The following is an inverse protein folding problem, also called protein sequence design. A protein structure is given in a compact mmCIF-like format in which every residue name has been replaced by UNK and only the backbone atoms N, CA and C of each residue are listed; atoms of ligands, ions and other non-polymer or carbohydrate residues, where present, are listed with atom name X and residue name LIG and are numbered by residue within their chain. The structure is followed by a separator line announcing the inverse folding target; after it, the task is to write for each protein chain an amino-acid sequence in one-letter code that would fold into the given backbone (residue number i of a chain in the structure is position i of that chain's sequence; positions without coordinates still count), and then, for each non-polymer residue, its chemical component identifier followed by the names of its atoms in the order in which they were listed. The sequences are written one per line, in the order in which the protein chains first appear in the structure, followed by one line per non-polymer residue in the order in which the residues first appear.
data_IF_819175641720
#
_entry.id   IF_819175641720
#
_cell.length_a   1.000
_cell.length_b   1.000
_cell.length_c   1.000
_cell.angle_alpha   90.00
_cell.angle_beta   90.00
_cell.angle_gamma   90.00
#
_symmetry.space_group_name_H-M   'P 1'
#
loop_
_entity.id
_entity.type
_entity.pdbx_description
1 polymer ?
#
# COMPACT_ATOMS: atom_id res chain seq x y z
N UNK A 1 13.99 -29.02 -77.78
CA UNK A 1 14.23 -29.90 -76.10
C UNK A 1 14.29 -29.49 -74.84
N UNK A 2 14.12 -30.05 -74.43
CA UNK A 2 13.17 -29.47 -73.23
C UNK A 2 14.34 -28.88 -71.86
N UNK A 3 13.47 -27.71 -71.22
CA UNK A 3 13.76 -27.07 -69.97
C UNK A 3 14.65 -27.40 -69.26
N UNK A 4 15.70 -26.06 -68.03
CA UNK A 4 15.02 -26.17 -67.07
C UNK A 4 16.38 -25.16 -66.11
N UNK A 5 14.85 -23.52 -65.98
CA UNK A 5 15.91 -23.04 -65.59
C UNK A 5 15.49 -22.95 -63.72
N UNK A 6 17.03 -22.84 -63.10
CA UNK A 6 17.14 -23.72 -61.76
C UNK A 6 17.33 -22.05 -61.29
N UNK A 7 16.33 -21.54 -61.07
CA UNK A 7 16.51 -20.40 -59.46
C UNK A 7 17.17 -21.14 -58.37
N UNK A 8 18.38 -20.09 -58.10
CA UNK A 8 18.84 -19.95 -56.78
C UNK A 8 18.01 -18.78 -55.88
N UNK A 9 17.28 -19.18 -55.14
CA UNK A 9 16.33 -18.50 -53.99
C UNK A 9 17.68 -18.36 -52.68
N UNK A 10 18.64 -17.26 -52.81
CA UNK A 10 18.93 -16.91 -50.93
C UNK A 10 18.36 -16.71 -50.36
N UNK A 11 17.88 -17.82 -49.14
CA UNK A 11 17.25 -17.83 -47.79
C UNK A 11 18.51 -17.20 -47.25
N UNK A 12 18.37 -16.05 -46.93
CA UNK A 12 18.81 -15.20 -45.61
C UNK A 12 18.16 -15.70 -44.31
N UNK A 13 18.78 -16.49 -44.01
CA UNK A 13 17.65 -17.21 -42.47
C UNK A 13 18.51 -16.31 -41.54
N UNK A 14 17.44 -14.70 -41.50
CA UNK A 14 17.61 -14.47 -39.85
C UNK A 14 16.58 -15.18 -39.30
N UNK A 15 17.85 -15.87 -38.16
CA UNK A 15 17.48 -16.42 -37.01
C UNK A 15 17.68 -15.12 -36.02
N UNK A 16 16.77 -14.55 -35.96
CA UNK A 16 15.85 -13.49 -35.04
C UNK A 16 15.95 -14.13 -33.47
N UNK A 17 17.14 -14.28 -33.01
CA UNK A 17 17.11 -14.46 -32.10
C UNK A 17 15.98 -13.46 -30.31
N UNK A 18 14.82 -14.42 -30.59
CA UNK A 18 13.75 -13.82 -29.64
C UNK A 18 14.83 -14.04 -28.20
N UNK A 19 15.59 -12.96 -27.57
CA UNK A 19 15.50 -12.84 -26.24
C UNK A 19 14.40 -12.56 -25.41
N UNK A 20 13.75 -13.50 -24.97
CA UNK A 20 12.26 -13.37 -24.30
C UNK A 20 12.83 -12.63 -22.89
N UNK A 21 12.61 -11.52 -22.83
CA UNK A 21 12.61 -10.65 -21.39
C UNK A 21 11.03 -11.40 -21.09
N UNK A 22 11.74 -12.43 -20.14
CA UNK A 22 10.60 -12.49 -18.96
C UNK A 22 10.48 -11.67 -17.82
N UNK A 23 9.80 -10.52 -18.54
CA UNK A 23 9.31 -9.55 -17.58
C UNK A 23 8.60 -10.11 -16.46
N UNK A 24 9.12 -10.49 -15.43
CA UNK A 24 8.23 -10.40 -13.61
C UNK A 24 6.79 -9.54 -14.30
N UNK A 25 5.75 -10.15 -14.05
CA UNK A 25 4.35 -9.96 -14.90
C UNK A 25 3.42 -10.10 -13.23
N UNK A 26 4.56 -9.43 -12.16
CA UNK A 26 3.95 -9.32 -11.48
C UNK A 26 3.49 -8.02 -10.35
N UNK A 27 2.89 -6.88 -11.09
CA UNK A 27 2.71 -5.91 -10.55
C UNK A 27 1.69 -5.77 -11.04
N UNK A 28 0.45 -6.02 -11.84
CA UNK A 28 -0.68 -5.81 -12.12
C UNK A 28 -1.61 -6.60 -12.08
N UNK A 29 -1.71 -8.30 -11.10
CA UNK A 29 -2.23 -9.01 -11.18
C UNK A 29 -3.66 -8.20 -9.83
N UNK A 30 -3.40 -6.75 -9.15
CA UNK A 30 -3.84 -6.62 -7.96
C UNK A 30 -4.85 -5.70 -7.99
N UNK A 31 -4.46 -4.47 -8.76
CA UNK A 31 -5.10 -3.21 -8.58
C UNK A 31 -6.64 -3.53 -8.82
N UNK A 32 -7.31 -4.58 -9.74
CA UNK A 32 -8.40 -4.95 -9.79
C UNK A 32 -9.21 -5.94 -8.63
N UNK A 33 -8.31 -6.56 -8.04
CA UNK A 33 -8.77 -7.28 -6.96
C UNK A 33 -9.40 -6.75 -5.65
N UNK A 34 -8.78 -5.76 -5.48
CA UNK A 34 -8.97 -4.79 -4.59
C UNK A 34 -10.08 -4.40 -4.21
N UNK A 35 -10.82 -4.19 -5.46
CA UNK A 35 -12.61 -3.61 -5.57
C UNK A 35 -13.70 -4.38 -5.46
N UNK A 36 -12.94 -6.20 -4.50
CA UNK A 36 -14.21 -6.78 -4.60
C UNK A 36 -14.86 -7.27 -3.58
N UNK A 37 -14.45 -6.42 -1.99
CA UNK A 37 -14.89 -6.61 -0.74
C UNK A 37 -15.84 -5.76 -0.18
N UNK A 38 -17.04 -5.19 -1.11
CA UNK A 38 -18.19 -4.56 -1.00
C UNK A 38 -19.98 -5.50 -0.80
N UNK A 39 -19.27 -6.38 -0.61
CA UNK A 39 -20.66 -7.32 -0.42
C UNK A 39 -20.86 -8.36 0.62
N UNK A 40 -20.79 -7.65 2.08
CA UNK A 40 -21.69 -8.38 3.01
C UNK A 40 -21.74 -7.38 4.35
N UNK A 41 -23.03 -6.73 4.37
CA UNK A 41 -23.36 -5.79 5.12
C UNK A 41 -23.99 -6.56 6.31
N UNK A 42 -23.45 -6.47 7.34
CA UNK A 42 -24.57 -7.47 8.69
C UNK A 42 -25.88 -6.52 8.95
N UNK A 43 -26.61 -7.68 8.62
CA UNK A 43 -27.84 -7.50 9.01
C UNK A 43 -27.75 -8.13 10.71
N UNK A 44 -27.73 -7.05 11.56
CA UNK A 44 -28.46 -7.98 12.94
C UNK A 44 -29.28 -6.78 13.35
N UNK A 45 -30.69 -6.78 13.90
CA UNK A 45 -31.70 -5.93 14.55
C UNK A 45 -31.09 -5.92 15.82
N UNK A 46 -31.49 -4.91 16.19
CA UNK A 46 -31.43 -4.64 17.70
C UNK A 46 -32.75 -5.28 19.06
N UNK A 47 -32.51 -5.41 20.01
CA UNK A 47 -33.46 -5.51 20.64
C UNK A 47 -33.00 -5.18 21.91
N UNK A 48 -33.79 -4.18 22.59
CA UNK A 48 -33.98 -3.41 23.70
C UNK A 48 -34.50 -4.10 24.80
N UNK A 49 -34.08 -4.72 25.83
CA UNK A 49 -34.68 -3.76 27.45
C UNK A 49 -34.15 -4.51 28.64
N UNK A 50 -33.73 -3.58 29.92
CA UNK A 50 -32.97 -3.91 30.55
C UNK A 50 -33.86 -4.05 32.17
N UNK A 51 -33.66 -3.94 33.49
CA UNK A 51 -31.85 -3.80 34.19
C UNK A 51 -32.16 -5.48 35.14
N UNK A 52 -31.21 -5.99 35.78
CA UNK A 52 -31.09 -6.25 37.45
C UNK A 52 -29.94 -5.41 38.08
N UNK A 53 -30.16 -4.95 39.32
CA UNK A 53 -29.62 -4.56 40.18
C UNK A 53 -28.25 -5.65 40.37
N UNK A 54 -27.29 -5.44 40.59
CA UNK A 54 -26.10 -5.50 41.49
C UNK A 54 -25.06 -4.62 42.17
N UNK A 55 -25.17 -3.80 43.10
CA UNK A 55 -24.28 -3.07 43.91
C UNK A 55 -22.58 -3.64 44.15
N UNK A 56 -21.86 -3.01 43.29
CA UNK A 56 -20.43 -3.55 44.02
C UNK A 56 -20.10 -2.14 44.33
N UNK A 57 -19.02 -2.68 45.19
CA UNK A 57 -18.50 -1.85 46.40
C UNK A 57 -17.00 -1.19 45.36
N UNK A 58 -17.10 -0.13 46.24
CA UNK A 58 -16.52 1.00 45.34
C UNK A 58 -14.95 0.99 46.62
N UNK A 59 -14.20 0.52 46.26
CA UNK A 59 -13.18 0.60 46.91
C UNK A 59 -12.17 1.40 46.13
N UNK A 60 -11.34 2.53 46.62
CA UNK A 60 -10.78 3.28 46.59
C UNK A 60 -9.24 2.89 46.58
N UNK A 61 -8.72 2.61 45.01
CA UNK A 61 -7.54 2.79 44.88
C UNK A 61 -6.48 3.61 45.25
N UNK A 62 -5.51 3.92 45.52
CA UNK A 62 -4.32 5.17 45.89
C UNK A 62 -3.76 5.30 44.90
N UNK A 63 -3.54 6.61 44.34
CA UNK A 63 -2.86 7.42 43.28
C UNK A 63 -1.37 7.24 43.50
N UNK A 64 -0.49 6.49 42.38
CA UNK A 64 0.82 6.73 42.75
C UNK A 64 0.93 6.85 40.68
N UNK A 65 2.16 7.95 40.52
CA UNK A 65 2.09 8.35 39.36
C UNK A 65 3.72 7.37 38.70
N UNK A 66 2.85 6.03 38.02
CA UNK A 66 4.04 4.73 37.69
C UNK A 66 2.68 4.44 36.45
N UNK A 67 3.57 4.67 34.98
CA UNK A 67 3.10 3.75 33.72
C UNK A 67 2.33 2.70 33.62
N UNK A 68 1.01 2.74 32.87
CA UNK A 68 0.15 1.75 32.85
C UNK A 68 0.85 0.31 32.22
N UNK A 69 0.51 -0.66 33.07
CA UNK A 69 1.04 -2.05 32.51
C UNK A 69 0.73 -2.74 31.25
N UNK A 70 -0.22 -1.92 30.40
CA UNK A 70 -0.38 -2.85 29.52
C UNK A 70 -0.34 -2.40 28.26
N UNK A 71 0.97 -1.39 27.39
CA UNK A 71 1.40 -0.74 26.64
C UNK A 71 2.02 -1.86 25.43
N UNK A 72 1.30 -2.57 24.88
CA UNK A 72 1.98 -3.60 23.74
C UNK A 72 3.20 -2.70 23.35
N UNK A 73 4.46 -3.50 23.15
CA UNK A 73 6.18 -3.08 22.99
C UNK A 73 5.96 -2.73 21.17
N UNK A 74 6.81 -2.34 20.74
CA UNK A 74 6.90 -2.60 19.59
C UNK A 74 5.97 -3.14 18.10
N UNK A 75 5.33 -2.74 17.15
CA UNK A 75 4.84 -3.59 16.46
C UNK A 75 6.00 -4.87 16.37
N UNK A 76 5.72 -5.95 15.98
CA UNK A 76 6.64 -6.72 15.43
C UNK A 76 7.20 -6.82 14.26
N UNK A 77 8.00 -7.00 14.34
CA UNK A 77 9.24 -6.44 12.54
C UNK A 77 8.62 -7.92 11.61
N UNK A 78 8.70 -7.64 10.29
CA UNK A 78 8.16 -8.34 9.43
C UNK A 78 8.69 -9.66 9.37
N UNK A 79 7.85 -10.84 8.82
CA UNK A 79 8.25 -11.72 8.71
C UNK A 79 8.77 -12.32 7.87
N UNK A 80 9.61 -13.33 7.28
CA UNK A 80 10.14 -13.97 5.74
C UNK A 80 9.17 -14.79 5.50
N UNK A 81 8.26 -14.83 4.04
CA UNK A 81 8.26 -16.25 3.55
C UNK A 81 9.52 -17.02 3.68
N UNK A 82 9.25 -18.39 2.59
CA UNK A 82 10.20 -19.44 2.09
C UNK A 82 11.00 -19.06 1.37
N UNK A 83 10.69 -17.79 0.58
CA UNK A 83 11.76 -16.91 -0.45
C UNK A 83 12.68 -15.98 -0.25
N UNK A 84 12.57 -15.60 1.41
CA UNK A 84 12.80 -14.86 1.96
C UNK A 84 11.92 -13.02 2.13
N UNK A 85 11.09 -13.06 1.61
CA UNK A 85 10.16 -11.55 1.43
C UNK A 85 9.62 -11.39 2.25
N UNK A 86 9.96 -10.55 2.77
CA UNK A 86 8.77 -10.08 4.12
C UNK A 86 7.37 -9.67 3.91
N UNK A 87 7.07 -10.32 4.98
CA UNK A 87 5.60 -10.33 4.68
C UNK A 87 4.75 -9.71 6.31
N UNK A 88 3.95 -9.46 6.53
CA UNK A 88 3.09 -9.02 7.43
C UNK A 88 2.94 -9.84 8.51
N UNK A 89 2.94 -9.01 9.54
CA UNK A 89 2.80 -9.97 10.98
C UNK A 89 1.48 -10.83 11.43
N UNK A 90 0.51 -10.22 10.82
CA UNK A 90 -0.92 -10.54 10.92
C UNK A 90 -1.59 -11.51 9.95
N UNK A 91 -1.04 -11.59 8.78
CA UNK A 91 -1.24 -11.91 7.56
C UNK A 91 -0.14 -12.28 6.77
N UNK A 92 0.18 -13.37 5.88
CA UNK A 92 1.01 -13.35 5.31
C UNK A 92 1.09 -13.37 4.01
N UNK A 93 -0.17 -13.01 3.74
CA UNK A 93 -0.78 -12.66 2.08
C UNK A 93 -0.29 -10.95 1.75
N UNK A 94 -0.48 -10.47 2.55
CA UNK A 94 0.06 -9.02 3.06
C UNK A 94 2.01 -8.96 2.80
N UNK A 95 2.51 -7.81 2.36
CA UNK A 95 3.88 -8.03 2.83
C UNK A 95 4.35 -6.79 3.66
N UNK A 96 5.13 -6.76 4.67
CA UNK A 96 5.95 -5.71 5.39
C UNK A 96 6.43 -5.21 4.55
N UNK A 97 7.30 -3.97 3.72
CA UNK A 97 8.66 -3.76 2.75
C UNK A 97 8.98 -3.12 4.25
N UNK A 98 10.40 -3.04 4.40
CA UNK A 98 11.14 -1.77 4.84
C UNK A 98 10.76 -0.26 4.14
N UNK A 99 10.81 0.77 4.94
CA UNK A 99 10.37 2.27 4.65
C UNK A 99 12.01 2.51 3.85
N UNK A 100 12.73 1.87 4.04
CA UNK A 100 14.76 2.71 3.81
C UNK A 100 14.10 3.40 2.14
N UNK A 101 14.50 4.96 2.48
CA UNK A 101 15.10 5.92 1.69
C UNK A 101 13.41 6.88 1.69
N UNK A 102 12.90 6.56 2.57
CA UNK A 102 11.73 7.79 2.59
C UNK A 102 12.10 9.01 3.26
N UNK A 103 12.06 10.33 3.22
CA UNK A 103 12.76 11.35 3.46
C UNK A 103 12.68 11.24 5.80
N UNK A 104 13.26 11.35 6.06
CA UNK A 104 13.30 11.15 7.47
C UNK A 104 12.39 11.76 8.14
N UNK A 105 12.14 12.92 7.54
CA UNK A 105 10.51 13.50 8.57
C UNK A 105 9.10 12.53 8.66
N UNK A 106 9.46 11.53 6.88
CA UNK A 106 8.32 10.55 6.54
C UNK A 106 8.48 9.42 7.44
N UNK A 107 9.60 9.06 7.56
CA UNK A 107 10.25 7.56 8.32
C UNK A 107 9.44 7.92 9.79
N UNK A 108 10.15 8.84 10.47
CA UNK A 108 9.68 9.10 11.57
C UNK A 108 8.26 9.40 11.78
N UNK A 109 7.70 10.07 10.93
CA UNK A 109 6.28 9.54 10.79
C UNK A 109 5.68 8.39 10.85
N UNK A 110 6.03 7.95 9.92
CA UNK A 110 5.83 6.41 9.80
C UNK A 110 5.85 5.62 11.11
N UNK A 111 6.69 5.61 11.44
CA UNK A 111 7.69 4.84 12.83
C UNK A 111 6.88 5.13 14.27
N UNK A 112 6.32 6.40 13.92
CA UNK A 112 4.84 6.81 15.28
C UNK A 112 3.86 6.27 15.05
N UNK A 113 3.14 6.71 13.36
CA UNK A 113 1.69 6.11 13.65
C UNK A 113 1.64 4.70 13.37
N UNK A 114 2.86 4.26 13.13
CA UNK A 114 2.84 1.87 13.28
C UNK A 114 2.85 2.14 14.61
N UNK A 115 3.79 2.85 15.63
CA UNK A 115 3.32 2.00 17.09
C UNK A 115 2.08 2.60 17.64
N UNK A 116 1.69 3.74 17.25
CA UNK A 116 0.12 4.66 17.99
C UNK A 116 -1.19 3.36 17.39
N UNK A 117 -0.82 2.72 16.30
CA UNK A 117 -1.88 1.76 15.79
C UNK A 117 -1.25 0.26 16.44
N UNK A 118 -0.48 0.19 16.41
CA UNK A 118 -0.11 -1.41 17.57
C UNK A 118 -0.64 -1.40 18.87
N UNK A 119 -0.42 -0.04 19.22
CA UNK A 119 -1.03 0.34 20.84
C UNK A 119 -2.48 -0.14 21.10
N UNK A 120 -3.48 0.42 19.45
CA UNK A 120 -4.40 0.54 19.32
C UNK A 120 -5.19 -1.21 18.76
N UNK A 121 -4.25 -1.95 18.72
CA UNK A 121 -4.60 -3.35 18.35
C UNK A 121 -4.43 -3.67 16.67
N UNK A 122 -4.16 -2.85 15.53
CA UNK A 122 -3.87 -2.48 15.03
C UNK A 122 -2.73 -2.88 14.03
N UNK A 123 -2.30 -3.57 13.10
CA UNK A 123 -1.18 -3.74 12.13
C UNK A 123 -1.07 -2.99 11.35
N UNK A 124 -0.03 -2.01 10.99
CA UNK A 124 0.06 -1.32 9.39
C UNK A 124 1.45 -2.31 9.00
N UNK A 125 1.37 -2.81 8.11
CA UNK A 125 2.12 -3.02 6.98
C UNK A 125 2.46 -1.98 5.71
N UNK A 126 3.17 -1.98 5.45
CA UNK A 126 3.62 -1.50 3.79
C UNK A 126 3.71 -2.24 2.68
N UNK A 127 3.16 -2.27 1.49
CA UNK A 127 3.01 -2.47 0.58
C UNK A 127 4.23 -2.10 -0.67
N UNK A 128 4.20 -0.84 -0.92
CA UNK A 128 5.47 -0.18 -1.08
C UNK A 128 5.64 1.25 -0.49
N UNK A 129 7.04 1.24 -0.71
CA UNK A 129 7.72 2.67 0.24
C UNK A 129 8.21 3.46 -1.39
N UNK A 130 9.27 4.19 -0.46
CA UNK A 130 10.36 4.85 -1.88
C UNK A 130 10.58 3.83 -2.45
N UNK A 131 10.81 4.76 -3.85
CA UNK A 131 10.60 3.68 -5.38
C UNK A 131 11.62 4.36 -6.20
N UNK A 132 12.84 4.00 -6.83
CA UNK A 132 13.66 4.59 -7.98
C UNK A 132 12.70 5.55 -8.97
N UNK A 133 13.51 6.10 -9.27
CA UNK A 133 13.52 7.20 -10.72
C UNK A 133 13.04 5.93 -12.09
N UNK A 134 13.96 5.26 -12.27
CA UNK A 134 13.85 3.73 -13.17
C UNK A 134 12.79 2.90 -13.17
N UNK A 135 12.75 2.44 -11.42
CA UNK A 135 11.61 1.66 -11.38
C UNK A 135 9.86 2.16 -11.66
N UNK A 136 9.96 3.90 -11.35
CA UNK A 136 8.69 4.31 -11.40
C UNK A 136 8.53 4.72 -13.11
N UNK A 137 9.33 4.85 -13.60
CA UNK A 137 9.73 4.74 -15.04
C UNK A 137 9.00 3.51 -15.77
N UNK A 138 9.22 2.12 -15.29
CA UNK A 138 9.01 0.77 -16.03
C UNK A 138 7.63 0.87 -15.68
N UNK A 139 6.73 0.93 -14.29
CA UNK A 139 5.22 1.33 -13.95
C UNK A 139 4.77 2.03 -14.73
N UNK A 140 5.23 3.21 -15.13
CA UNK A 140 4.86 4.19 -16.34
C UNK A 140 4.08 3.35 -17.25
N UNK A 141 5.52 3.10 -18.10
CA UNK A 141 5.75 2.84 -19.46
C UNK A 141 4.61 1.41 -19.96
N UNK A 142 4.44 0.39 -18.56
CA UNK A 142 3.76 -0.25 -18.66
C UNK A 142 2.61 -0.46 -18.52
N UNK A 143 2.24 0.87 -17.96
CA UNK A 143 0.35 1.57 -17.91
C UNK A 143 0.30 2.18 -19.13
N UNK A 144 1.30 2.86 -19.89
CA UNK A 144 0.95 2.99 -20.83
C UNK A 144 0.57 2.08 -22.71
N UNK A 145 1.80 1.02 -22.16
CA UNK A 145 1.26 0.17 -23.01
C UNK A 145 -0.07 -0.69 -22.82
N UNK A 146 -0.68 -0.48 -21.38
CA UNK A 146 -1.89 -1.29 -21.12
C UNK A 146 -3.36 -0.46 -21.22
N UNK A 147 -3.00 0.95 -21.03
CA UNK A 147 -3.93 1.90 -21.39
C UNK A 147 -4.17 2.65 -22.76
N UNK A 148 -2.98 2.24 -23.58
CA UNK A 148 -3.02 2.77 -24.94
C UNK A 148 -2.41 3.75 -25.40
N UNK A 149 -2.82 5.07 -24.06
CA UNK A 149 -1.62 5.94 -24.42
C UNK A 149 -1.46 7.01 -22.92
N UNK A 150 -0.37 7.62 -23.21
CA UNK A 150 -0.08 8.59 -21.87
C UNK A 150 -1.45 9.00 -21.24
N UNK A 151 -2.21 9.58 -21.52
CA UNK A 151 -3.29 10.58 -21.15
C UNK A 151 -4.09 9.28 -20.18
N UNK A 152 -4.69 8.27 -20.70
CA UNK A 152 -5.21 7.28 -19.54
C UNK A 152 -4.33 6.81 -18.57
N UNK A 153 -2.97 6.27 -19.06
CA UNK A 153 -1.75 5.89 -18.08
C UNK A 153 -2.17 6.45 -16.98
N UNK A 154 -1.93 7.92 -17.03
CA UNK A 154 -1.82 8.72 -16.03
C UNK A 154 -2.80 8.57 -14.88
N UNK A 155 -4.04 8.48 -14.94
CA UNK A 155 -5.67 7.95 -14.22
C UNK A 155 -4.72 6.60 -12.94
N UNK A 156 -3.99 6.39 -13.62
CA UNK A 156 -3.63 4.95 -12.25
C UNK A 156 -1.82 5.22 -12.10
N UNK A 157 -0.95 5.65 -13.05
CA UNK A 157 0.17 5.42 -12.59
C UNK A 157 0.38 6.88 -13.15
N UNK A 158 1.45 7.32 -11.97
CA UNK A 158 2.43 9.25 -12.39
C UNK A 158 3.28 8.67 -12.98
N UNK A 159 3.94 9.56 -14.19
CA UNK A 159 4.86 9.62 -14.54
C UNK A 159 6.39 10.28 -13.34
N UNK A 160 7.84 9.51 -13.55
CA UNK A 160 8.76 9.58 -12.45
C UNK A 160 8.80 11.25 -11.67
N UNK A 161 8.63 12.09 -12.44
CA UNK A 161 8.65 13.43 -11.73
C UNK A 161 6.98 14.01 -11.13
N UNK A 162 6.47 13.12 -10.98
CA UNK A 162 5.12 13.30 -10.07
C UNK A 162 4.86 12.08 -9.15
N UNK A 163 5.51 11.26 -8.71
CA UNK A 163 5.36 10.49 -8.11
C UNK A 163 5.77 10.40 -6.91
N UNK A 164 4.74 10.56 -5.62
CA UNK A 164 5.62 10.81 -3.97
C UNK A 164 6.18 9.71 -3.42
N UNK A 165 6.36 8.65 -4.07
CA UNK A 165 7.24 7.27 -3.96
C UNK A 165 8.30 7.57 -4.62
N UNK A 166 8.64 8.08 -5.45
CA UNK A 166 9.82 8.64 -5.97
C UNK A 166 10.22 9.92 -5.22
N UNK A 167 9.54 10.66 -4.67
CA UNK A 167 10.60 11.40 -3.21
C UNK A 167 10.40 11.12 -2.13
N UNK A 168 10.14 9.76 -1.81
CA UNK A 168 10.27 9.26 0.00
C UNK A 168 9.08 10.23 0.66
N UNK A 169 8.02 10.42 0.04
CA UNK A 169 6.91 10.76 0.82
C UNK A 169 5.21 9.92 0.51
N UNK A 170 5.79 8.75 0.06
CA UNK A 170 4.64 8.05 0.26
C UNK A 170 4.75 6.34 0.18
N UNK A 171 3.70 6.09 0.86
CA UNK A 171 3.55 4.43 1.69
C UNK A 171 2.00 3.86 1.00
N UNK A 172 2.11 2.50 0.54
CA UNK A 172 1.25 2.23 0.53
C UNK A 172 0.63 1.28 1.47
N UNK A 173 -0.63 1.35 2.47
CA UNK A 173 -0.56 0.43 3.84
C UNK A 173 -1.60 -0.53 2.88
N UNK A 174 -1.17 -1.74 4.15
CA UNK A 174 -2.07 -2.53 4.11
C UNK A 174 -1.95 -3.19 5.36
N UNK A 175 -2.92 -3.85 6.23
CA UNK A 175 -4.16 -4.35 5.22
C UNK A 175 -5.29 -3.19 5.05
N UNK A 176 -6.15 -3.48 4.26
CA UNK A 176 -7.13 -2.55 4.06
C UNK A 176 -8.41 -1.82 5.42
N UNK A 177 -8.40 -2.85 6.11
CA UNK A 177 -8.66 -2.06 7.92
C UNK A 177 -7.65 -1.01 8.63
N UNK A 178 -6.56 -1.38 8.04
CA UNK A 178 -5.78 -0.48 8.66
C UNK A 178 -5.02 0.94 8.04
N UNK A 179 -5.26 0.47 6.52
CA UNK A 179 -4.99 1.66 5.67
C UNK A 179 -6.36 2.91 6.06
N UNK A 180 -7.62 1.94 6.29
CA UNK A 180 -8.79 2.87 6.83
C UNK A 180 -9.01 3.08 8.08
N UNK A 181 -8.28 2.78 8.96
CA UNK A 181 -7.76 3.39 10.20
C UNK A 181 -7.05 5.07 9.97
N UNK A 182 -5.81 4.67 9.37
CA UNK A 182 -4.94 5.86 9.53
C UNK A 182 -5.88 6.35 8.28
N UNK A 183 -6.57 6.67 7.22
CA UNK A 183 -7.31 7.52 7.12
C UNK A 183 -8.45 8.14 7.68
N UNK A 184 -8.95 7.25 8.87
CA UNK A 184 -9.46 8.11 10.11
C UNK A 184 -8.65 9.07 10.76
N UNK A 185 -7.54 8.95 11.26
CA UNK A 185 -6.47 10.22 11.99
C UNK A 185 -7.01 11.04 11.31
N UNK A 186 -7.23 11.30 9.60
CA UNK A 186 -7.36 12.54 9.44
C UNK A 186 -6.07 13.72 9.06
N UNK A 187 -4.58 13.15 9.31
CA UNK A 187 -3.42 13.53 8.81
C UNK A 187 -3.09 14.01 10.41
N UNK A 188 -3.48 13.64 11.34
CA UNK A 188 -3.14 13.68 13.05
C UNK A 188 -1.23 13.58 13.12
N UNK A 189 -0.94 12.38 11.80
CA UNK A 189 0.33 12.01 11.36
C UNK A 189 1.47 12.36 10.81
N UNK A 190 0.80 13.68 10.19
CA UNK A 190 1.29 13.79 8.86
C UNK A 190 1.08 13.22 7.89
N UNK A 191 -0.06 12.04 7.82
CA UNK A 191 -0.57 10.94 6.81
C UNK A 191 -1.78 11.25 5.99
N UNK A 192 -1.49 11.27 4.95
CA UNK A 192 -3.20 11.42 4.03
C UNK A 192 -3.41 10.58 3.19
N UNK A 193 -4.57 10.38 2.67
CA UNK A 193 -4.88 9.21 1.76
C UNK A 193 -5.20 10.75 0.92
N UNK A 194 -4.50 10.23 -0.58
CA UNK A 194 -4.61 11.70 -1.28
C UNK A 194 -5.62 10.95 -2.63
N UNK A 195 -5.72 9.53 -3.30
CA UNK A 195 -6.88 9.32 -4.32
C UNK A 195 -7.52 8.61 -3.72
N UNK A 196 -8.91 8.94 -4.65
CA UNK A 196 -10.11 8.19 -4.57
C UNK A 196 -10.67 6.65 -4.76
N UNK A 197 -9.82 6.52 -5.61
CA UNK A 197 -9.44 5.03 -6.19
C UNK A 197 -8.23 4.26 -5.77
N UNK A 198 -7.32 5.49 -4.75
CA UNK A 198 -6.22 4.37 -4.00
C UNK A 198 -6.71 4.27 -2.59
N UNK A 199 -7.62 3.70 -2.03
CA UNK A 199 -7.64 3.58 -0.29
C UNK A 199 -6.32 3.20 0.21
N UNK A 200 -4.99 2.54 0.10
CA UNK A 200 -4.24 1.83 0.29
C UNK A 200 -3.47 3.01 0.28
N UNK A 201 -2.83 4.42 -0.96
CA UNK A 201 -1.88 5.20 -1.22
C UNK A 201 -2.27 6.37 -0.09
N UNK A 202 -0.93 6.61 0.73
CA UNK A 202 -0.88 7.54 1.59
C UNK A 202 0.27 8.60 1.42
N UNK A 203 0.33 9.85 1.11
CA UNK A 203 1.17 11.04 0.98
C UNK A 203 1.45 11.56 2.50
N UNK A 204 2.71 11.75 2.88
CA UNK A 204 3.06 12.49 4.02
C UNK A 204 3.74 13.81 3.54
N UNK A 205 2.67 14.74 4.80
CA UNK A 205 3.55 16.40 4.82
C UNK A 205 3.05 16.90 6.02
N UNK A 206 4.11 17.17 6.53
CA UNK A 206 4.39 18.09 8.00
C UNK A 206 3.29 18.40 8.37
N UNK A 207 2.46 19.53 7.70
CA UNK A 207 1.65 20.48 7.81
C UNK A 207 -0.01 19.40 7.68
N UNK A 208 0.01 18.61 6.97
CA UNK A 208 -1.29 17.58 7.34
C UNK A 208 -1.66 17.45 8.59
N UNK A 209 -0.72 17.63 10.09
CA UNK A 209 -1.06 17.68 11.04
C UNK A 209 -1.32 18.94 11.82
N UNK A 210 -1.41 20.08 11.19
CA UNK A 210 -2.49 21.28 11.66
C UNK A 210 -3.66 21.67 10.63
N UNK A 211 -3.32 21.43 9.34
CA UNK A 211 -4.30 21.44 8.50
C UNK A 211 -5.37 20.63 7.90
N UNK A 212 -5.26 19.33 8.73
CA UNK A 212 -5.80 18.14 8.18
C UNK A 212 -5.78 17.66 6.89
N UNK A 213 -6.24 16.80 6.06
CA UNK A 213 -6.15 16.21 4.93
C UNK A 213 -7.10 16.95 3.94
N UNK A 214 -6.10 17.30 2.88
CA UNK A 214 -6.73 17.75 1.56
C UNK A 214 -8.01 16.73 0.82
N UNK A 215 -9.03 17.42 0.40
CA UNK A 215 -9.93 16.96 -0.28
C UNK A 215 -9.53 15.68 -1.25
N UNK A 216 -9.82 14.49 -1.13
CA UNK A 216 -9.49 13.57 -2.11
C UNK A 216 -9.81 14.05 -3.79
N UNK A 217 -8.22 14.10 -4.34
CA UNK A 217 -8.19 13.63 -6.02
C UNK A 217 -9.31 12.54 -6.67
N UNK A 218 -9.74 12.61 -7.54
CA UNK A 218 -10.59 11.05 -8.11
C UNK A 218 -9.44 9.98 -8.43
N UNK A 219 -8.16 10.62 -8.86
CA UNK A 219 -7.57 9.42 -9.06
C UNK A 219 -5.73 10.22 -9.14
N UNK A 220 -4.73 9.78 -9.74
CA UNK A 220 -3.35 10.64 -9.38
C UNK A 220 -3.39 11.67 -10.78
#
# INVERSE_FOLDING_TARGET
MRRKIIGLTLAIGLTGALIGVLGTTGVWQNAAEWAGLDAAASTTTSRTSPPAETSVEVVAVPTNPARPPNTPGPQPEPKLDPNGKPICAVDPSYFDKKVDGLKDAAEAAWKHVRQVAWEAGLTLCVHDGKRSTAAQQAEFDAAVALHGSVAKAKQFVLPPGKSLHVQGLAVDVQPRPSAAWLERTKGEFGWCRRYANEPWHFEFDARYKTQGCPELLPHP
#
